data_IF_708699305237
#
_entry.id   IF_708699305237
#
_cell.length_a   1.000
_cell.length_b   1.000
_cell.length_c   1.000
_cell.angle_alpha   90.00
_cell.angle_beta   90.00
_cell.angle_gamma   90.00
#
_symmetry.space_group_name_H-M   'P 1'
#
loop_
_entity.id
_entity.type
_entity.pdbx_description
1 polymer ?
#
# COMPACT_ATOMS: atom_id res chain seq x y z
N UNK A 1 -20.77 16.55 4.87
CA UNK A 1 -20.47 14.87 5.15
C UNK A 1 -21.28 14.63 6.21
N UNK A 2 -21.81 13.72 5.65
CA UNK A 2 -22.79 13.00 6.93
C UNK A 2 -21.82 12.01 7.64
N UNK A 3 -22.33 12.34 9.05
CA UNK A 3 -21.79 11.64 9.82
C UNK A 3 -22.32 9.84 9.87
N UNK A 4 -21.74 8.77 9.12
CA UNK A 4 -22.43 7.67 9.17
C UNK A 4 -21.21 6.74 10.00
N UNK A 5 -21.53 7.08 11.32
CA UNK A 5 -21.36 6.03 12.67
C UNK A 5 -20.93 6.96 13.59
N UNK A 6 -22.15 5.98 14.70
CA UNK A 6 -22.32 7.17 15.79
C UNK A 6 -21.46 7.00 16.88
N UNK A 7 -19.92 6.18 16.36
CA UNK A 7 -18.46 6.17 17.70
C UNK A 7 -18.66 7.59 17.62
N UNK A 8 -18.15 8.14 18.70
CA UNK A 8 -16.83 9.58 18.43
C UNK A 8 -15.70 8.80 18.30
N UNK A 9 -15.02 9.76 16.87
CA UNK A 9 -13.80 9.62 16.76
C UNK A 9 -12.88 11.06 17.00
N UNK A 10 -12.45 10.36 18.25
CA UNK A 10 -11.57 12.06 18.56
C UNK A 10 -10.18 11.84 17.55
N UNK A 11 -9.47 12.91 17.32
CA UNK A 11 -8.24 13.09 16.52
C UNK A 11 -7.26 13.36 17.62
N UNK A 12 -6.32 12.43 17.80
CA UNK A 12 -5.41 12.42 18.41
C UNK A 12 -4.39 13.61 17.81
N UNK A 13 -3.75 14.76 18.81
CA UNK A 13 -2.98 15.60 18.44
C UNK A 13 -1.90 14.73 17.50
N UNK A 14 -1.48 15.60 16.57
CA UNK A 14 -0.17 15.28 15.71
C UNK A 14 1.02 15.37 16.36
N UNK A 15 1.28 13.73 16.00
CA UNK A 15 2.42 13.11 17.26
C UNK A 15 3.53 13.58 15.93
N UNK A 16 5.08 14.26 16.05
CA UNK A 16 6.21 14.34 15.59
C UNK A 16 6.45 13.06 15.19
N UNK A 17 7.19 12.84 14.18
CA UNK A 17 7.49 11.92 13.12
C UNK A 17 8.02 10.68 13.69
N UNK A 18 9.24 10.98 14.46
CA UNK A 18 9.62 9.58 15.62
C UNK A 18 8.62 9.48 16.19
N UNK A 19 7.75 9.92 16.81
CA UNK A 19 6.70 9.50 17.91
C UNK A 19 5.63 8.54 17.23
N UNK A 20 4.85 9.06 16.12
CA UNK A 20 4.29 8.61 14.91
C UNK A 20 4.64 7.59 14.61
N UNK A 21 5.73 6.98 14.06
CA UNK A 21 6.96 5.86 13.79
C UNK A 21 7.00 4.83 15.09
N UNK A 22 6.82 5.47 16.25
CA UNK A 22 7.24 4.28 17.61
C UNK A 22 5.91 4.22 17.88
N UNK A 23 4.88 4.71 17.66
CA UNK A 23 3.28 4.74 18.16
C UNK A 23 3.11 3.69 17.34
N UNK A 24 3.08 3.77 15.94
CA UNK A 24 2.61 2.53 14.54
C UNK A 24 3.52 1.44 15.21
N UNK A 25 4.41 1.05 15.11
CA UNK A 25 5.50 0.13 15.20
C UNK A 25 5.31 -0.76 17.04
N UNK A 26 4.55 -0.03 17.63
CA UNK A 26 4.23 -0.24 19.17
C UNK A 26 2.73 -0.72 18.99
N UNK A 27 2.08 -0.96 18.08
CA UNK A 27 0.46 -1.06 18.14
C UNK A 27 -0.17 -0.23 19.24
N UNK A 28 0.64 1.04 19.50
CA UNK A 28 -0.13 2.04 20.23
C UNK A 28 -1.05 3.18 19.56
N UNK A 29 -2.13 2.55 19.43
CA UNK A 29 -2.95 3.17 18.25
C UNK A 29 -4.22 2.39 17.88
N UNK A 30 -5.96 3.17 18.08
CA UNK A 30 -6.81 2.26 17.64
C UNK A 30 -6.71 2.41 16.36
N UNK A 31 -6.28 3.41 15.95
CA UNK A 31 -6.75 3.70 14.23
C UNK A 31 -5.37 4.59 13.74
N UNK A 32 -4.37 4.13 12.81
CA UNK A 32 -3.51 4.64 12.25
C UNK A 32 -3.71 5.18 10.86
N UNK A 33 -3.29 6.51 9.97
CA UNK A 33 -2.87 6.07 9.05
C UNK A 33 -2.06 5.60 7.91
N UNK A 34 -2.13 4.82 7.28
CA UNK A 34 -0.79 4.46 6.54
C UNK A 34 -1.20 4.48 5.08
N UNK A 35 0.32 4.06 4.46
CA UNK A 35 0.40 4.33 3.12
C UNK A 35 1.51 3.15 2.70
N UNK A 36 1.01 2.38 1.62
CA UNK A 36 2.02 1.61 0.59
C UNK A 36 2.45 2.04 -0.93
N UNK A 37 3.70 2.05 -1.29
CA UNK A 37 3.59 2.20 -2.30
C UNK A 37 4.06 0.68 -2.90
N UNK A 38 4.34 0.15 -4.06
CA UNK A 38 4.68 -1.03 -4.55
C UNK A 38 5.76 -0.87 -5.12
N UNK A 39 6.81 -1.70 -4.53
CA UNK A 39 8.21 -1.99 -4.76
C UNK A 39 8.47 -2.56 -6.14
N UNK A 40 7.58 -3.03 -6.78
CA UNK A 40 7.46 -3.98 -8.24
C UNK A 40 5.60 -3.90 -8.68
N UNK A 41 5.50 -4.10 -9.89
CA UNK A 41 4.71 -3.66 -10.50
C UNK A 41 3.88 -5.92 -10.35
N UNK A 42 3.30 -5.97 -9.06
CA UNK A 42 2.69 -7.16 -8.81
C UNK A 42 2.48 -7.47 -7.47
N UNK A 43 0.81 -8.03 -7.80
CA UNK A 43 0.06 -7.70 -6.34
C UNK A 43 0.39 -8.11 -5.01
N UNK A 44 1.64 -9.02 -4.99
CA UNK A 44 2.39 -9.48 -3.51
C UNK A 44 3.01 -8.52 -3.47
N UNK A 45 3.32 -7.25 -3.93
CA UNK A 45 4.01 -6.09 -3.02
C UNK A 45 3.08 -5.50 -2.32
N UNK A 46 1.64 -5.46 -2.65
CA UNK A 46 1.03 -5.29 -0.97
C UNK A 46 0.10 -6.41 -0.85
N UNK A 47 -0.31 -7.17 -0.88
CA UNK A 47 -0.37 -8.43 -0.37
C UNK A 47 0.00 -9.43 0.72
N UNK A 48 1.35 -9.19 0.63
CA UNK A 48 2.80 -9.98 1.37
C UNK A 48 2.61 -9.16 2.86
N UNK A 49 2.18 -7.35 2.72
CA UNK A 49 1.89 -6.87 3.95
C UNK A 49 1.07 -7.32 5.03
N UNK A 50 0.34 -8.18 4.60
CA UNK A 50 -0.69 -8.10 5.85
C UNK A 50 -0.60 -10.10 6.24
N UNK A 51 0.66 -10.61 5.79
CA UNK A 51 0.96 -11.91 6.26
C UNK A 51 1.22 -12.15 8.02
N UNK A 52 1.03 -13.00 8.27
CA UNK A 52 1.32 -12.98 10.19
C UNK A 52 2.70 -12.51 10.57
N UNK A 53 3.61 -12.50 9.95
CA UNK A 53 4.39 -12.86 10.17
C UNK A 53 5.86 -11.15 9.77
N UNK A 54 5.21 -10.52 8.59
CA UNK A 54 5.46 -9.53 8.15
C UNK A 54 5.74 -8.25 8.83
N UNK A 55 7.21 -7.64 8.64
CA UNK A 55 7.40 -6.40 9.67
C UNK A 55 7.09 -5.05 9.53
N UNK A 56 6.50 -5.23 8.15
CA UNK A 56 5.12 -4.23 8.13
C UNK A 56 3.75 -4.25 8.28
N UNK A 57 3.48 -5.41 8.85
CA UNK A 57 1.69 -5.58 8.75
C UNK A 57 1.54 -4.87 10.41
N UNK A 58 1.17 -3.15 10.06
CA UNK A 58 1.08 -2.45 11.10
C UNK A 58 -0.43 -2.85 11.87
N UNK A 59 -1.50 -3.18 10.97
CA UNK A 59 -2.50 -4.19 11.28
C UNK A 59 -2.71 -5.19 12.16
N UNK A 60 -1.38 -5.67 12.56
CA UNK A 60 -1.16 -7.09 13.83
C UNK A 60 -1.81 -7.84 12.73
N UNK A 61 -2.82 -7.97 11.61
CA UNK A 61 -3.42 -8.64 11.33
C UNK A 61 -3.06 -10.25 11.00
N UNK A 62 -3.76 -11.11 11.70
CA UNK A 62 -2.95 -12.78 11.61
C UNK A 62 -4.41 -13.85 11.19
N UNK A 63 -4.35 -14.39 9.97
CA UNK A 63 -5.00 -15.17 9.73
C UNK A 63 -4.44 -16.27 9.03
N UNK A 64 -4.41 -17.73 9.47
CA UNK A 64 -3.81 -18.87 9.14
C UNK A 64 -3.75 -18.98 7.40
N UNK A 65 -5.12 -19.23 7.46
CA UNK A 65 -5.99 -19.16 5.69
C UNK A 65 -5.48 -18.29 4.91
N UNK A 66 -5.32 -16.61 5.31
CA UNK A 66 -4.45 -15.74 4.54
C UNK A 66 -2.95 -16.05 3.82
N UNK A 67 -2.69 -16.32 5.05
CA UNK A 67 -0.71 -16.84 5.60
C UNK A 67 -0.53 -17.96 4.54
N UNK A 68 -1.39 -18.99 4.33
CA UNK A 68 -1.85 -20.33 3.52
C UNK A 68 -1.80 -20.32 1.79
N UNK A 69 -3.27 -19.40 1.87
CA UNK A 69 -3.27 -18.94 0.28
C UNK A 69 -2.11 -17.92 -0.08
N UNK A 70 -1.42 -16.97 0.39
CA UNK A 70 -0.34 -16.34 -0.26
C UNK A 70 1.04 -17.49 -0.01
N UNK A 71 1.57 -17.75 0.83
CA UNK A 71 2.37 -18.92 0.55
C UNK A 71 2.21 -20.33 -0.43
N UNK A 72 1.19 -20.23 -1.34
CA UNK A 72 0.27 -21.03 -2.24
C UNK A 72 0.72 -20.43 -3.02
N UNK A 73 0.16 -19.21 -3.63
CA UNK A 73 0.56 -18.47 -4.46
C UNK A 73 2.17 -18.06 -4.99
N UNK A 74 3.05 -18.15 -3.76
CA UNK A 74 4.43 -18.09 -4.22
C UNK A 74 5.15 -19.46 -4.97
N UNK A 75 4.09 -20.31 -5.17
CA UNK A 75 4.46 -21.61 -5.48
C UNK A 75 3.69 -22.16 -6.92
N UNK A 76 2.69 -20.94 -7.44
CA UNK A 76 2.25 -20.63 -8.71
C UNK A 76 2.84 -20.94 -10.05
N UNK A 77 3.10 -21.41 -10.98
CA UNK A 77 3.80 -21.66 -11.43
C UNK A 77 2.83 -20.99 -13.24
N UNK A 78 1.38 -20.39 -12.64
CA UNK A 78 1.07 -19.64 -13.96
C UNK A 78 0.37 -18.81 -13.12
N UNK A 79 -0.35 -17.69 -14.27
CA UNK A 79 -0.61 -16.18 -13.72
C UNK A 79 -1.80 -16.46 -13.61
N UNK A 80 -3.02 -17.31 -13.80
CA UNK A 80 -3.83 -17.72 -13.74
C UNK A 80 -4.26 -18.03 -12.35
N UNK A 81 -3.33 -18.86 -12.01
CA UNK A 81 -3.53 -19.75 -11.09
C UNK A 81 -3.36 -18.86 -9.63
N UNK A 82 -1.89 -17.91 -10.01
CA UNK A 82 -1.62 -17.19 -8.74
C UNK A 82 -2.57 -15.96 -8.53
N UNK A 83 -3.98 -15.51 -10.02
CA UNK A 83 -4.37 -14.09 -9.54
C UNK A 83 -5.74 -14.99 -9.24
N UNK A 84 -5.79 -16.11 -8.92
CA UNK A 84 -6.95 -16.71 -8.11
C UNK A 84 -6.94 -16.93 -6.79
N UNK A 85 -5.49 -17.27 -6.34
CA UNK A 85 -4.82 -17.04 -5.13
C UNK A 85 -5.14 -15.25 -4.19
N UNK A 86 -4.18 -14.80 -4.95
CA UNK A 86 -4.58 -13.09 -4.58
C UNK A 86 -6.13 -12.34 -4.86
N UNK A 87 -7.29 -13.14 -5.21
CA UNK A 87 -8.71 -12.75 -5.87
C UNK A 87 -8.90 -13.28 -4.28
N UNK A 88 -8.81 -14.45 -3.63
CA UNK A 88 -9.13 -14.95 -2.76
C UNK A 88 -8.03 -14.84 -0.96
N UNK A 89 -7.31 -14.16 -1.37
CA UNK A 89 -6.76 -13.72 -0.18
C UNK A 89 -7.18 -11.81 0.04
N UNK A 90 -7.75 -11.07 -1.06
CA UNK A 90 -8.48 -10.05 -1.09
C UNK A 90 -10.10 -9.72 -0.54
N UNK A 91 -10.21 -11.11 -0.99
CA UNK A 91 -11.75 -11.26 -0.10
C UNK A 91 -11.43 -11.53 1.59
N UNK A 92 -10.59 -12.16 1.96
CA UNK A 92 -10.32 -12.44 3.22
C UNK A 92 -10.11 -10.89 3.78
N UNK A 93 -9.19 -9.77 3.07
CA UNK A 93 -9.27 -8.79 3.71
C UNK A 93 -10.46 -7.84 3.76
N UNK A 94 -11.41 -7.83 2.44
CA UNK A 94 -12.80 -7.24 2.85
C UNK A 94 -13.36 -7.73 3.74
N UNK A 95 -13.84 -9.12 4.15
CA UNK A 95 -14.15 -9.46 4.97
C UNK A 95 -14.34 -9.32 6.22
N UNK A 96 -12.89 -9.52 6.58
CA UNK A 96 -11.93 -9.10 7.99
C UNK A 96 -11.92 -7.24 8.51
N UNK A 97 -11.90 -6.67 7.39
CA UNK A 97 -11.67 -5.72 7.36
C UNK A 97 -10.49 -5.00 8.33
N UNK A 98 -9.12 -5.65 8.04
CA UNK A 98 -7.96 -5.02 8.57
C UNK A 98 -7.57 -4.14 8.73
N UNK A 99 -7.51 -3.27 7.37
CA UNK A 99 -7.72 -1.95 6.99
C UNK A 99 -8.34 -1.42 6.10
N UNK A 100 -8.67 -0.60 5.75
CA UNK A 100 -9.38 0.57 5.26
C UNK A 100 -8.66 1.45 4.06
N UNK A 101 -8.83 0.61 3.02
CA UNK A 101 -8.23 1.54 1.33
C UNK A 101 -9.17 2.82 1.38
N UNK A 102 -8.61 3.84 1.30
CA UNK A 102 -9.32 5.18 1.18
C UNK A 102 -8.96 5.72 -0.19
N UNK A 103 -7.96 5.59 -0.84
CA UNK A 103 -7.58 5.93 -2.89
C UNK A 103 -6.63 5.18 -2.79
N UNK A 104 -6.43 5.50 -4.03
CA UNK A 104 -5.25 4.67 -5.43
C UNK A 104 -4.70 6.36 -5.35
N UNK A 105 -3.33 6.40 -5.45
CA UNK A 105 -2.40 7.84 -5.51
C UNK A 105 -2.32 8.00 -7.07
N UNK A 106 -2.68 9.09 -7.31
CA UNK A 106 -2.45 9.88 -8.84
C UNK A 106 -1.19 10.20 -8.83
N UNK A 107 -0.45 10.50 -9.64
CA UNK A 107 1.16 10.95 -9.88
C UNK A 107 0.46 12.77 -10.58
N UNK A 108 0.26 13.35 -9.59
CA UNK A 108 0.32 14.76 -10.75
C UNK A 108 1.40 15.32 -10.38
N UNK A 109 2.03 15.91 -11.52
CA UNK A 109 3.37 16.73 -11.11
C UNK A 109 3.05 17.78 -12.22
N UNK A 110 3.77 18.66 -11.99
CA UNK A 110 4.40 20.10 -12.61
C UNK A 110 5.52 19.89 -13.40
N UNK A 111 5.83 19.39 -14.90
CA UNK A 111 6.99 19.17 -15.48
C UNK A 111 7.38 20.65 -15.87
N UNK A 112 8.34 21.47 -16.11
CA UNK A 112 8.33 22.39 -17.05
C UNK A 112 8.45 22.03 -18.44
N UNK A 113 8.11 23.25 -19.52
CA UNK A 113 7.77 22.17 -21.12
C UNK A 113 8.81 21.85 -21.46
N UNK A 114 10.19 22.59 -20.92
CA UNK A 114 11.94 22.14 -21.63
C UNK A 114 11.94 20.85 -20.94
N UNK A 115 11.67 20.61 -20.31
CA UNK A 115 12.37 19.11 -19.21
C UNK A 115 11.54 17.56 -20.52
N UNK A 116 12.35 17.24 -20.93
CA UNK A 116 11.51 15.91 -21.65
C UNK A 116 12.34 14.25 -21.04
N UNK A 117 11.63 13.24 -21.22
CA UNK A 117 12.30 11.95 -20.85
C UNK A 117 12.37 11.39 -19.51
N UNK A 118 10.95 12.60 -18.94
CA UNK A 118 10.51 11.77 -17.52
C UNK A 118 9.74 10.98 -17.47
N UNK A 119 9.20 9.46 -17.03
CA UNK A 119 8.56 8.08 -17.66
C UNK A 119 7.37 8.76 -16.44
N UNK A 120 6.27 9.46 -17.44
CA UNK A 120 4.98 9.92 -17.13
C UNK A 120 3.99 8.51 -16.97
N UNK A 121 4.43 8.05 -17.67
CA UNK A 121 3.51 6.64 -17.70
C UNK A 121 4.04 5.50 -16.65
N UNK A 122 4.94 5.38 -15.91
CA UNK A 122 5.58 4.44 -15.37
C UNK A 122 4.35 4.71 -13.67
N UNK A 123 3.81 4.01 -13.10
CA UNK A 123 2.88 3.51 -12.19
C UNK A 123 3.69 3.63 -10.70
N UNK A 124 4.83 2.70 -10.33
CA UNK A 124 6.02 3.19 -9.76
C UNK A 124 7.06 4.73 -9.66
N UNK A 125 6.40 5.57 -10.23
CA UNK A 125 7.42 6.79 -10.49
C UNK A 125 8.56 6.87 -10.58
N UNK A 126 9.23 5.56 -10.45
CA UNK A 126 10.51 5.84 -10.97
C UNK A 126 11.24 5.92 -11.63
N UNK A 127 11.85 7.18 -11.72
CA UNK A 127 12.45 7.98 -12.91
C UNK A 127 14.14 8.12 -12.43
N UNK A 128 14.87 8.17 -13.45
CA UNK A 128 16.46 8.45 -13.50
C UNK A 128 16.90 9.48 -14.20
N UNK A 129 17.28 10.31 -13.53
CA UNK A 129 17.35 11.42 -14.18
C UNK A 129 18.62 11.32 -15.48
N UNK A 130 18.97 10.32 -15.84
CA UNK A 130 20.01 10.14 -17.08
C UNK A 130 19.00 9.87 -18.38
N UNK A 131 17.65 9.55 -17.85
CA UNK A 131 16.86 9.37 -19.09
C UNK A 131 16.41 10.92 -19.99
N UNK A 132 16.38 11.79 -18.54
CA UNK A 132 15.75 13.35 -18.82
C UNK A 132 16.65 14.14 -19.44
N UNK A 133 16.06 15.13 -20.22
CA UNK A 133 17.18 16.23 -20.74
C UNK A 133 16.20 17.39 -21.03
N UNK A 134 16.94 18.43 -20.85
CA UNK A 134 16.76 19.80 -21.18
C UNK A 134 17.01 20.25 -22.71
N UNK A 135 15.36 20.40 -23.35
CA UNK A 135 15.27 21.52 -24.41
C UNK A 135 15.47 22.33 -24.97
N UNK A 136 16.09 23.34 -25.50
CA UNK A 136 15.83 24.87 -25.87
C UNK A 136 14.72 25.61 -25.59
N UNK A 137 14.50 26.50 -25.25
CA UNK A 137 13.81 27.49 -24.27
C UNK A 137 13.97 28.93 -24.28
#
# INVERSE_FOLDING_TARGET
>A
MEEKSGGGCEIAKTRSGKTYIDSRNTGNFDVIRASWVGDYNEPSTFLSLLTSTHTGNISRFTNPTYDKILTQATMENTAEARNADYNAAEKILTEQAPIAPIYQYTNGRLIKPWVKGYPITNPEDVAYSRTMYIVKH
#
